data_IF_173032970672
#
_entry.id   IF_173032970672
#
_cell.length_a   1.000
_cell.length_b   1.000
_cell.length_c   1.000
_cell.angle_alpha   90.00
_cell.angle_beta   90.00
_cell.angle_gamma   90.00
#
_symmetry.space_group_name_H-M   'P 1'
#
loop_
_entity.id
_entity.type
_entity.pdbx_description
1 polymer ?
#
# COMPACT_ATOMS: atom_id res chain seq x y z
N UNK A 1 9.80 -11.03 -6.56
CA UNK A 1 10.62 -10.71 -6.34
C UNK A 1 11.20 -9.13 -5.78
N UNK A 2 12.11 -9.10 -4.69
CA UNK A 2 12.79 -7.94 -4.08
C UNK A 2 13.72 -7.54 -4.83
N UNK A 3 13.44 -6.08 -5.46
CA UNK A 3 14.99 -5.28 -5.37
C UNK A 3 16.02 -4.67 -4.28
N UNK A 4 17.18 -4.65 -4.51
CA UNK A 4 18.16 -4.86 -3.71
C UNK A 4 18.53 -3.72 -4.46
N UNK A 5 18.76 -2.62 -4.03
CA UNK A 5 19.72 -1.04 -4.13
C UNK A 5 20.50 -0.74 -3.26
N UNK A 6 21.83 0.08 -3.35
CA UNK A 6 22.13 1.03 -2.52
C UNK A 6 20.95 2.23 -2.05
N UNK A 7 21.23 2.57 -0.73
CA UNK A 7 20.64 3.86 -0.59
C UNK A 7 21.29 4.83 -0.89
N UNK A 8 20.56 6.13 -0.61
CA UNK A 8 21.22 7.35 -0.64
C UNK A 8 22.09 7.98 0.51
N UNK A 9 22.56 6.74 1.28
CA UNK A 9 23.20 7.59 2.40
C UNK A 9 24.47 6.58 2.64
N UNK A 10 26.02 6.79 2.85
CA UNK A 10 26.74 6.39 3.06
C UNK A 10 26.20 5.27 3.88
N UNK A 11 27.34 3.81 3.32
CA UNK A 11 27.12 2.63 3.83
C UNK A 11 25.85 2.05 3.95
N UNK A 12 24.78 2.28 2.97
CA UNK A 12 23.70 1.74 3.53
C UNK A 12 23.05 1.41 2.32
N UNK A 13 22.06 0.66 2.51
CA UNK A 13 21.27 -0.47 1.57
C UNK A 13 20.09 -0.25 1.48
N UNK A 14 19.43 -0.53 0.89
CA UNK A 14 17.52 -0.37 1.06
C UNK A 14 17.02 -2.07 -0.23
N UNK A 15 15.72 -2.29 0.41
CA UNK A 15 14.86 -3.19 -0.10
C UNK A 15 13.26 -2.68 -0.43
N UNK A 16 13.35 -2.93 -1.94
CA UNK A 16 11.97 -2.40 -1.94
C UNK A 16 10.89 -3.68 -2.68
N UNK A 17 10.02 -4.10 -2.25
CA UNK A 17 8.80 -4.61 -2.87
C UNK A 17 8.29 -3.37 -3.50
N UNK A 18 7.11 -3.65 -4.84
CA UNK A 18 6.89 -2.95 -5.21
C UNK A 18 5.17 -3.70 -5.74
N UNK A 19 4.39 -2.86 -5.38
CA UNK A 19 3.12 -3.44 -6.29
C UNK A 19 2.20 -1.91 -7.31
N UNK A 20 1.97 -2.41 -8.60
CA UNK A 20 2.10 -1.32 -9.30
C UNK A 20 0.75 -0.73 -9.20
N UNK A 21 -0.38 -1.33 -8.22
CA UNK A 21 -1.42 -0.69 -8.50
C UNK A 21 -2.37 -0.04 -7.30
N UNK A 22 -1.69 -0.18 -6.17
CA UNK A 22 -1.94 -0.08 -4.88
C UNK A 22 -3.49 0.59 -4.93
N UNK A 23 -2.73 2.73 -5.18
CA UNK A 23 -3.81 3.31 -4.67
C UNK A 23 -4.77 3.41 -6.34
N UNK A 24 -4.49 3.00 -7.51
CA UNK A 24 -4.91 3.18 -8.41
C UNK A 24 -6.22 2.37 -8.29
N UNK A 25 -6.17 1.12 -7.97
CA UNK A 25 -7.37 0.52 -7.62
C UNK A 25 -8.49 0.83 -6.94
N UNK A 26 -7.90 1.95 -5.63
CA UNK A 26 -9.22 2.33 -5.11
C UNK A 26 -9.95 2.95 -6.29
N UNK A 27 -9.25 3.77 -6.87
CA UNK A 27 -9.55 5.19 -7.79
C UNK A 27 -10.61 4.62 -8.81
N UNK A 28 -9.92 3.29 -9.18
CA UNK A 28 -10.88 2.55 -10.30
C UNK A 28 -12.35 1.51 -9.80
N UNK A 29 -12.35 1.15 -8.67
CA UNK A 29 -12.88 0.70 -8.02
C UNK A 29 -14.16 1.64 -7.86
N UNK A 30 -13.66 2.73 -6.93
CA UNK A 30 -14.74 3.51 -6.91
C UNK A 30 -15.56 4.13 -8.31
N UNK A 31 -14.97 4.09 -9.32
CA UNK A 31 -15.94 3.76 -10.63
C UNK A 31 -16.42 3.62 -11.36
N UNK A 32 -16.18 1.79 -10.68
CA UNK A 32 -16.42 0.44 -11.32
C UNK A 32 -17.77 0.62 -10.95
N UNK A 33 -17.78 0.77 -9.32
CA UNK A 33 -18.93 0.42 -8.48
C UNK A 33 -20.02 1.97 -8.14
N UNK A 34 -20.06 3.09 -9.27
CA UNK A 34 -20.54 3.98 -9.73
C UNK A 34 -20.50 5.17 -7.87
N UNK A 35 -19.51 5.10 -7.26
CA UNK A 35 -18.98 5.99 -6.12
C UNK A 35 -18.45 7.12 -6.41
N UNK A 36 -18.70 8.25 -5.77
CA UNK A 36 -17.99 9.51 -5.77
C UNK A 36 -16.77 9.30 -6.17
N UNK A 37 -15.82 8.71 -5.28
CA UNK A 37 -14.32 8.94 -4.43
C UNK A 37 -14.04 7.81 -3.79
N UNK A 38 -12.75 7.90 -3.67
CA UNK A 38 -12.37 6.77 -2.68
C UNK A 38 -12.98 6.50 -1.35
N UNK A 39 -12.77 7.80 -0.79
CA UNK A 39 -13.81 8.03 0.86
C UNK A 39 -15.17 7.22 0.25
N UNK A 40 -16.01 7.47 -0.42
CA UNK A 40 -17.03 7.14 -0.51
C UNK A 40 -17.67 5.26 -0.84
N UNK A 41 -16.33 5.00 -1.67
CA UNK A 41 -15.63 3.57 -1.45
C UNK A 41 -15.43 2.93 -0.55
N UNK A 42 -14.81 3.47 0.57
CA UNK A 42 -14.36 2.79 1.04
C UNK A 42 -15.53 3.03 2.63
N UNK A 43 -16.28 4.17 2.76
CA UNK A 43 -17.76 4.23 3.35
C UNK A 43 -18.38 2.46 2.59
N UNK A 44 -18.77 2.79 1.72
CA UNK A 44 -19.59 1.62 1.45
C UNK A 44 -19.14 0.24 1.21
N UNK A 45 -17.61 -0.14 1.75
CA UNK A 45 -16.95 -0.79 2.18
C UNK A 45 -17.56 -1.50 3.61
N UNK A 46 -17.39 -0.44 4.53
CA UNK A 46 -17.98 -1.10 5.70
C UNK A 46 -19.66 -1.17 5.86
N UNK A 47 -20.30 -1.03 4.45
CA UNK A 47 -21.82 -1.63 5.08
C UNK A 47 -21.79 -2.63 3.84
N UNK A 48 -20.62 -3.64 3.66
CA UNK A 48 -20.84 -5.00 3.52
C UNK A 48 -21.74 -5.79 4.03
N UNK A 49 -22.30 -6.82 3.03
CA UNK A 49 -23.12 -7.85 4.49
C UNK A 49 -22.16 -9.05 4.45
N UNK A 50 -21.77 -9.23 6.27
CA UNK A 50 -21.27 -10.28 6.35
C UNK A 50 -21.60 -11.57 6.16
N UNK A 51 -22.89 -11.53 5.42
CA UNK A 51 -23.27 -13.33 5.28
C UNK A 51 -23.58 -13.26 3.92
N UNK A 52 -23.06 -12.35 2.78
CA UNK A 52 -22.97 -12.53 1.74
C UNK A 52 -22.26 -13.59 0.96
N UNK A 53 -21.07 -13.92 2.10
CA UNK A 53 -20.04 -14.84 1.66
C UNK A 53 -18.78 -14.04 0.90
N UNK A 54 -18.11 -14.30 0.44
CA UNK A 54 -16.51 -13.73 0.07
C UNK A 54 -16.38 -13.70 -1.39
N UNK A 55 -16.23 -12.57 -1.97
CA UNK A 55 -15.71 -12.22 -2.68
C UNK A 55 -14.37 -11.66 -3.14
N UNK A 56 -13.50 -12.86 -3.64
CA UNK A 56 -12.20 -12.73 -4.27
C UNK A 56 -11.61 -11.08 -4.90
N UNK A 57 -10.35 -10.13 -4.76
CA UNK A 57 -9.98 -9.50 -5.52
C UNK A 57 -8.48 -9.69 -5.94
N UNK A 58 -8.44 -9.78 -7.01
CA UNK A 58 -6.67 -9.80 -7.26
C UNK A 58 -6.67 -8.44 -7.93
N UNK A 59 -5.46 -7.56 -7.52
CA UNK A 59 -5.67 -6.52 -7.53
C UNK A 59 -4.56 -6.19 -8.83
N UNK A 60 -4.03 -6.77 -9.89
CA UNK A 60 -3.27 -6.50 -10.58
C UNK A 60 -3.61 -6.52 -12.00
N UNK A 61 -4.28 -5.00 -12.03
CA UNK A 61 -4.78 -3.96 -12.82
C UNK A 61 -3.68 -3.36 -14.20
N UNK A 62 -2.40 -3.12 -13.73
CA UNK A 62 -1.47 -2.67 -15.04
C UNK A 62 -0.59 -4.07 -14.68
N UNK A 63 -0.48 -5.62 -14.73
CA UNK A 63 0.13 -6.54 -14.19
C UNK A 63 0.91 -6.22 -13.02
N UNK A 64 1.78 -6.75 -12.67
CA UNK A 64 2.13 -6.93 -11.44
C UNK A 64 3.85 -7.42 -11.30
N UNK A 65 5.10 -6.37 -10.43
CA UNK A 65 6.17 -6.97 -10.09
C UNK A 65 6.49 -7.49 -8.83
N UNK A 66 5.87 -7.34 -7.98
CA UNK A 66 6.15 -8.07 -6.90
C UNK A 66 5.23 -8.52 -5.75
N UNK A 67 4.12 -10.14 -5.65
CA UNK A 67 5.46 -10.87 -5.41
C UNK A 67 5.51 -11.69 -6.92
N UNK A 68 4.65 -11.49 -7.85
CA UNK A 68 5.15 -12.83 -9.38
C UNK A 68 5.26 -11.87 -10.53
N UNK A 69 6.11 -10.99 -10.56
CA UNK A 69 6.77 -10.51 -11.64
C UNK A 69 6.18 -10.75 -13.10
N UNK A 70 4.95 -10.68 -13.12
CA UNK A 70 3.86 -10.78 -14.23
C UNK A 70 3.74 -9.59 -14.96
N UNK A 71 4.47 -9.05 -15.73
CA UNK A 71 3.47 -7.69 -16.60
C UNK A 71 2.14 -7.96 -17.57
N UNK A 72 1.95 -9.15 -17.48
CA UNK A 72 0.78 -9.74 -18.15
C UNK A 72 -0.28 -10.20 -16.87
N UNK A 73 -0.17 -9.80 -15.80
CA UNK A 73 -0.95 -10.08 -14.84
C UNK A 73 -2.28 -8.89 -14.95
N UNK A 74 -3.43 -9.98 -14.62
CA UNK A 74 -5.02 -8.42 -14.75
C UNK A 74 -5.64 -8.83 -13.29
N UNK A 75 -6.41 -7.84 -13.30
CA UNK A 75 -7.43 -7.89 -12.38
C UNK A 75 -8.32 -9.05 -11.92
N UNK A 76 -9.05 -9.42 -10.91
CA UNK A 76 -10.22 -10.33 -11.20
C UNK A 76 -10.76 -10.40 -9.73
N UNK A 77 -12.03 -10.16 -10.18
CA UNK A 77 -13.49 -10.53 -9.00
C UNK A 77 -13.69 -12.40 -9.63
N UNK A 78 -13.80 -12.97 -7.88
CA UNK A 78 -13.68 -14.58 -8.18
C UNK A 78 -14.78 -14.58 -7.31
N UNK A 79 -15.75 -15.70 -7.12
CA UNK A 79 -16.59 -15.87 -6.23
C UNK A 79 -17.91 -15.05 -6.47
N UNK A 80 -18.57 -14.49 -7.21
CA UNK A 80 -19.50 -13.46 -7.48
C UNK A 80 -20.44 -14.26 -7.30
N UNK A 81 -21.67 -13.90 -7.06
CA UNK A 81 -22.84 -14.61 -6.25
C UNK A 81 -24.40 -12.98 -6.28
N UNK A 82 -25.27 -13.54 -6.74
CA UNK A 82 -26.39 -12.89 -6.79
C UNK A 82 -26.73 -11.84 -4.96
N UNK A 83 -25.79 -12.31 -4.31
CA UNK A 83 -25.72 -11.42 -2.51
C UNK A 83 -24.64 -10.36 -2.87
N UNK A 84 -23.91 -10.30 -3.82
CA UNK A 84 -22.86 -9.42 -4.05
C UNK A 84 -23.20 -8.33 -5.02
N UNK A 85 -23.26 -7.21 -3.90
CA UNK A 85 -23.56 -5.97 -4.64
C UNK A 85 -22.22 -4.53 -4.38
N UNK A 86 -21.96 -3.38 -5.31
CA UNK A 86 -21.39 -2.40 -4.67
C UNK A 86 -20.22 -2.58 -3.67
N UNK A 87 -21.19 -2.51 -2.28
CA UNK A 87 -20.52 -2.88 -1.31
C UNK A 87 -19.66 -4.02 -1.05
N UNK A 88 -20.07 -5.08 -1.38
CA UNK A 88 -18.95 -6.28 -1.21
C UNK A 88 -17.98 -6.16 -2.20
N UNK A 89 -18.45 -5.58 -3.30
CA UNK A 89 -17.00 -5.09 -4.25
C UNK A 89 -16.47 -4.24 -3.89
N UNK A 90 -16.54 -3.35 -3.26
CA UNK A 90 -15.77 -2.24 -2.17
C UNK A 90 -14.99 -3.14 -1.64
N UNK A 91 -15.33 -3.38 -0.62
CA UNK A 91 -14.59 -4.37 0.65
C UNK A 91 -13.55 -5.30 -0.02
N UNK A 92 -13.97 -6.18 -1.05
CA UNK A 92 -13.28 -6.81 -1.44
C UNK A 92 -12.02 -6.30 -2.09
N UNK A 93 -11.99 -5.17 -2.79
CA UNK A 93 -11.03 -4.80 -3.37
C UNK A 93 -10.15 -4.08 -2.26
N UNK A 94 -10.93 -3.70 -0.91
CA UNK A 94 -10.01 -3.10 -0.43
C UNK A 94 -9.11 -4.10 0.48
N UNK A 95 -9.89 -5.01 0.84
CA UNK A 95 -9.12 -6.69 1.45
C UNK A 95 -8.17 -6.72 0.45
N UNK A 96 -8.73 -7.01 -1.10
CA UNK A 96 -7.22 -7.63 -2.52
C UNK A 96 -6.02 -6.98 -2.35
N UNK A 97 -6.22 -5.94 -2.21
CA UNK A 97 -5.15 -4.62 -2.19
C UNK A 97 -4.21 -4.77 -0.92
N UNK A 98 -5.09 -5.03 0.50
CA UNK A 98 -4.71 -5.28 1.47
C UNK A 98 -3.50 -6.51 1.42
N UNK A 99 -4.49 -7.57 0.69
CA UNK A 99 -3.29 -9.11 0.58
C UNK A 99 -2.71 -9.26 -0.31
N UNK A 100 -2.26 -8.58 -0.93
CA UNK A 100 -1.42 -8.01 -2.15
C UNK A 100 -0.29 -7.04 -1.80
N UNK A 101 -0.42 -6.48 -0.69
CA UNK A 101 0.21 -5.13 -0.28
C UNK A 101 1.27 -6.46 1.14
N UNK A 102 0.50 -6.84 1.81
CA UNK A 102 0.73 -8.06 2.44
C UNK A 102 1.78 -9.28 2.39
N UNK A 103 1.42 -9.97 1.80
CA UNK A 103 2.52 -10.34 0.37
C UNK A 103 3.76 -9.84 -0.19
N UNK A 104 3.36 -8.61 -0.46
CA UNK A 104 4.55 -7.54 -1.01
C UNK A 104 5.87 -7.54 0.66
N UNK A 105 5.02 -7.50 1.50
CA UNK A 105 5.88 -7.36 2.91
C UNK A 105 6.40 -8.45 3.56
N UNK A 106 5.59 -9.83 3.28
CA UNK A 106 6.47 -10.69 3.65
C UNK A 106 7.68 -10.99 2.87
N UNK A 107 7.88 -11.12 1.57
CA UNK A 107 8.60 -11.44 0.81
C UNK A 107 9.82 -10.02 1.18
N UNK A 108 9.73 -9.09 1.74
CA UNK A 108 10.76 -8.49 2.19
C UNK A 108 11.62 -8.91 3.29
N UNK A 109 10.28 -9.44 4.06
CA UNK A 109 10.71 -9.97 5.52
C UNK A 109 11.24 -11.48 5.56
N UNK A 110 11.33 -12.02 4.51
CA UNK A 110 12.14 -13.36 3.92
C UNK A 110 13.42 -13.13 3.70
N UNK A 111 13.73 -11.77 3.55
CA UNK A 111 15.41 -11.35 3.31
C UNK A 111 15.83 -10.96 4.52
N UNK A 112 15.61 -11.27 6.18
CA UNK A 112 15.78 -11.09 7.39
C UNK A 112 15.70 -10.15 7.63
N UNK A 113 14.75 -8.95 7.21
CA UNK A 113 14.27 -7.60 7.86
C UNK A 113 12.73 -7.87 8.62
N UNK A 114 12.91 -7.93 9.67
CA UNK A 114 11.69 -7.73 10.54
C UNK A 114 11.78 -6.03 11.15
N UNK A 115 10.59 -5.38 10.84
CA UNK A 115 10.88 -3.96 11.29
C UNK A 115 9.82 -4.03 12.74
N UNK A 116 10.18 -3.34 13.38
CA UNK A 116 9.06 -3.31 14.76
C UNK A 116 7.86 -2.79 14.53
N UNK A 117 8.16 -1.35 13.73
CA UNK A 117 6.55 -1.33 12.81
C UNK A 117 6.91 -0.07 11.89
N UNK A 118 5.73 -0.56 10.61
CA UNK A 118 5.97 -0.14 9.73
C UNK A 118 5.16 1.65 9.01
N UNK A 119 6.24 2.75 8.90
CA UNK A 119 5.69 3.81 8.74
C UNK A 119 4.60 4.13 7.30
N UNK A 120 3.18 4.13 7.54
CA UNK A 120 2.10 4.75 6.78
C UNK A 120 1.98 6.00 5.72
N UNK A 121 2.56 6.11 4.63
CA UNK A 121 2.01 7.04 4.25
C UNK A 121 1.40 7.20 3.09
N UNK A 122 0.98 8.50 2.25
CA UNK A 122 0.29 8.25 1.20
C UNK A 122 -1.27 8.75 1.12
N UNK A 123 -1.86 8.93 0.09
CA UNK A 123 -3.58 9.20 -0.50
C UNK A 123 -4.02 8.17 0.34
N UNK A 124 -3.70 6.53 0.25
CA UNK A 124 -4.70 5.64 0.48
C UNK A 124 -4.84 5.52 1.70
N UNK A 125 -3.61 5.71 2.62
CA UNK A 125 -3.50 5.79 4.42
C UNK A 125 -4.09 6.81 4.87
N UNK A 126 -4.78 7.70 4.55
CA UNK A 126 -5.66 8.64 4.91
C UNK A 126 -7.03 8.33 5.66
N UNK A 127 -7.58 7.03 5.34
CA UNK A 127 -8.84 6.42 5.83
C UNK A 127 -8.00 5.29 6.99
N UNK A 128 -8.71 6.16 8.29
CA UNK A 128 -8.60 4.98 9.64
C UNK A 128 -9.25 3.90 9.62
N UNK A 129 -10.05 3.50 8.57
CA UNK A 129 -10.91 2.24 8.82
C UNK A 129 -9.77 1.18 7.98
N UNK A 130 -9.14 1.76 6.31
CA UNK A 130 -8.31 0.97 5.53
C UNK A 130 -6.68 0.85 6.56
N UNK A 131 -6.30 2.21 6.90
CA UNK A 131 -5.62 1.48 7.49
C UNK A 131 -5.11 0.47 8.87
N UNK A 132 -6.50 0.78 9.61
CA UNK A 132 -6.97 -0.82 10.52
C UNK A 132 -7.01 -1.98 9.68
N UNK A 133 -7.63 -2.16 8.67
CA UNK A 133 -7.37 -3.42 7.99
C UNK A 133 -6.72 -3.85 7.72
N UNK A 134 -5.34 -3.24 7.04
CA UNK A 134 -3.93 -3.29 6.69
C UNK A 134 -3.23 -3.81 7.85
N UNK A 135 -3.49 -3.00 8.79
CA UNK A 135 -3.01 -3.58 10.16
C UNK A 135 -3.02 -5.13 10.57
N UNK A 136 -4.45 -5.61 10.51
CA UNK A 136 -5.10 -6.91 10.67
C UNK A 136 -4.75 -7.31 10.04
N UNK A 137 -4.84 -7.22 8.63
CA UNK A 137 -3.96 -8.22 7.52
C UNK A 137 -2.78 -8.58 7.71
N UNK A 138 -2.17 -7.44 7.88
CA UNK A 138 -0.41 -7.96 7.97
C UNK A 138 0.01 -8.29 9.16
N UNK A 139 -0.80 -8.05 10.84
CA UNK A 139 -0.31 -8.31 11.88
C UNK A 139 0.72 -7.23 11.66
N UNK A 140 0.84 -6.03 11.54
CA UNK A 140 1.91 -5.25 11.71
C UNK A 140 1.40 -4.03 12.01
N UNK A 141 2.30 -3.40 13.42
CA UNK A 141 1.97 -2.19 13.71
C UNK A 141 1.81 -1.09 12.38
N UNK A 142 1.04 -0.04 12.12
CA UNK A 142 1.26 0.85 10.91
C UNK A 142 1.41 2.14 11.49
N UNK A 143 2.40 3.13 11.59
CA UNK A 143 2.96 4.10 11.99
C UNK A 143 2.37 5.47 11.07
N UNK A 144 1.19 5.79 11.03
CA UNK A 144 0.22 6.81 10.19
C UNK A 144 1.63 8.28 10.31
N UNK A 145 1.80 8.73 9.07
CA UNK A 145 2.44 9.24 9.34
C UNK A 145 1.79 10.65 8.18
N UNK A 146 1.59 11.90 8.12
CA UNK A 146 1.72 13.29 7.44
C UNK A 146 2.73 13.82 6.61
N UNK A 147 2.99 14.72 5.50
CA UNK A 147 3.58 15.21 5.01
C UNK A 147 3.98 14.28 3.88
N UNK A 148 4.14 13.58 3.50
CA UNK A 148 4.41 12.60 2.46
C UNK A 148 4.27 13.04 1.02
N UNK A 149 2.62 13.88 0.69
CA UNK A 149 3.02 14.82 -0.53
C UNK A 149 4.08 15.47 -0.80
N UNK A 150 5.19 16.01 -0.52
CA UNK A 150 6.01 16.19 -0.94
C UNK A 150 7.01 15.98 -1.48
N UNK A 151 7.21 14.75 -1.18
CA UNK A 151 7.79 13.11 -1.89
C UNK A 151 9.37 13.52 -2.24
N UNK A 152 10.51 12.43 -3.32
CA UNK A 152 11.18 12.53 -3.50
C UNK A 152 12.08 14.05 -3.11
N UNK A 153 10.99 15.16 -3.89
CA UNK A 153 11.99 16.59 -3.56
C UNK A 153 12.51 17.25 -2.61
N UNK A 154 11.52 16.25 -1.55
CA UNK A 154 11.94 16.85 -0.02
C UNK A 154 13.54 15.97 0.61
N UNK A 155 13.46 14.30 -0.08
CA UNK A 155 14.41 13.78 -0.06
C UNK A 155 15.73 14.50 -0.86
N UNK A 156 15.62 15.26 -2.17
CA UNK A 156 16.78 15.83 -2.47
C UNK A 156 17.25 16.82 -2.00
N UNK A 157 16.13 17.65 -1.38
CA UNK A 157 16.69 18.86 -0.34
C UNK A 157 17.43 18.52 0.45
N UNK A 158 17.00 17.58 1.32
CA UNK A 158 17.61 17.13 2.69
C UNK A 158 19.24 16.54 2.57
N UNK A 159 19.14 15.75 0.87
CA UNK A 159 20.72 15.29 0.64
C UNK A 159 21.63 16.67 0.69
N UNK A 160 21.09 18.04 -0.06
CA UNK A 160 22.07 19.35 0.19
C UNK A 160 21.93 19.72 1.10
N UNK A 161 20.82 19.59 2.30
CA UNK A 161 20.95 20.23 3.62
C UNK A 161 22.37 19.23 4.66
N UNK A 162 22.22 18.13 4.51
CA UNK A 162 23.56 17.06 4.74
C UNK A 162 24.83 17.72 4.11
N UNK A 163 24.86 18.00 2.87
CA UNK A 163 26.19 18.48 1.89
C UNK A 163 26.56 19.95 2.49
N UNK A 164 25.64 20.90 3.09
CA UNK A 164 25.73 22.18 3.31
C UNK A 164 26.05 21.81 4.90
N UNK A 165 25.90 20.83 6.34
CA UNK A 165 25.88 21.05 7.32
C UNK A 165 27.24 20.00 7.63
N UNK A 166 28.02 19.41 7.53
CA UNK A 166 28.92 18.43 7.88
C UNK A 166 28.89 17.78 9.16
N UNK A 167 29.02 19.29 10.05
CA UNK A 167 29.65 18.73 11.71
C UNK A 167 27.95 18.15 12.00
N UNK A 168 26.67 18.66 11.35
CA UNK A 168 25.39 18.03 11.75
C UNK A 168 25.53 16.79 11.84
N UNK A 169 24.63 15.79 13.45
CA UNK A 169 24.47 14.78 12.98
C UNK A 169 23.07 14.75 12.23
N UNK A 170 22.54 13.45 11.41
CA UNK A 170 21.83 13.33 10.77
C UNK A 170 20.44 13.14 11.33
N UNK A 171 20.53 12.59 12.67
CA UNK A 171 19.44 12.64 13.44
C UNK A 171 18.33 14.44 13.68
N UNK A 172 19.18 15.18 13.19
CA UNK A 172 18.88 16.29 13.37
C UNK A 172 18.16 17.55 12.39
N UNK A 173 18.96 16.33 10.90
CA UNK A 173 18.45 16.94 9.40
C UNK A 173 17.27 15.76 9.13
N UNK A 174 17.56 14.92 9.53
CA UNK A 174 15.93 13.91 9.32
C UNK A 174 15.25 13.39 10.24
N UNK A 175 13.88 13.12 9.36
CA UNK A 175 13.13 12.88 10.62
C UNK A 175 13.31 11.41 11.21
#
# INVERSE_FOLDING_TARGET
>A
AVHSFCHALPGKWHLMSVMLSAASCLDWAAKLTGMADVPALITAAQQADDNAGAVWFLPYLSGERTPHNNPEAKGVFFGLTHQHGPAELARAVLEGVGYALADGMDVVHDCGLTPSSITLIGGGARSSYWRQMLSDISGLQLDYRTGGDVGPALGAARLAQIALNPDKPLHQLLP
#
